data_IF_994209598915
#
_entry.id   IF_994209598915
#
_cell.length_a   1.000
_cell.length_b   1.000
_cell.length_c   1.000
_cell.angle_alpha   90.00
_cell.angle_beta   90.00
_cell.angle_gamma   90.00
#
_symmetry.space_group_name_H-M   'P 1'
#
loop_
_entity.id
_entity.type
_entity.pdbx_description
1 polymer ?
#
# COMPACT_ATOMS: atom_id res chain seq x y z
N UNK A 1 22.73 4.46 -24.79
CA UNK A 1 21.61 4.49 -24.15
C UNK A 1 22.02 3.83 -22.71
N UNK A 2 21.51 4.54 -21.65
CA UNK A 2 21.53 4.66 -20.62
C UNK A 2 20.63 4.06 -19.80
N UNK A 3 20.70 2.56 -18.89
CA UNK A 3 19.63 1.61 -18.44
C UNK A 3 19.02 2.73 -17.28
N UNK A 4 17.57 2.70 -17.36
CA UNK A 4 16.27 3.39 -16.52
C UNK A 4 16.46 2.05 -15.50
N UNK A 5 16.94 1.51 -14.48
CA UNK A 5 17.35 0.70 -13.54
C UNK A 5 15.52 0.23 -12.87
N UNK A 6 15.53 -0.39 -12.79
CA UNK A 6 13.86 -0.52 -12.26
C UNK A 6 13.81 -0.18 -11.04
N UNK A 7 12.85 1.09 -10.88
CA UNK A 7 12.33 1.83 -9.41
C UNK A 7 11.82 0.69 -8.84
N UNK A 8 12.40 0.65 -7.64
CA UNK A 8 12.02 -0.56 -6.72
C UNK A 8 10.73 -0.01 -6.04
N UNK A 9 9.44 -0.31 -6.45
CA UNK A 9 8.46 -0.41 -6.06
C UNK A 9 8.41 -1.27 -4.79
N UNK A 10 8.32 -0.47 -4.03
CA UNK A 10 7.68 -1.06 -2.25
C UNK A 10 6.51 -2.01 -2.77
N UNK A 11 6.91 -3.60 -2.28
CA UNK A 11 5.78 -4.36 -2.16
C UNK A 11 6.02 -4.87 -0.71
N UNK A 12 4.70 -4.65 -0.38
CA UNK A 12 4.20 -4.98 1.00
C UNK A 12 3.32 -6.12 1.44
N UNK A 13 3.26 -7.15 1.44
CA UNK A 13 2.48 -8.44 1.98
C UNK A 13 2.12 -8.53 2.71
N UNK A 14 0.23 -8.88 2.76
CA UNK A 14 -0.66 -9.01 4.13
C UNK A 14 -0.30 -8.17 5.00
N UNK A 15 -0.86 -6.85 4.33
CA UNK A 15 -0.98 -6.08 4.78
C UNK A 15 -2.53 -5.78 5.32
N UNK A 16 -2.58 -6.46 6.82
CA UNK A 16 -3.53 -6.36 7.64
C UNK A 16 -4.38 -4.74 7.24
N UNK A 17 -5.90 -5.02 6.77
CA UNK A 17 -6.52 -3.44 6.65
C UNK A 17 -7.33 -3.67 8.28
N UNK A 18 -7.15 -1.92 9.04
CA UNK A 18 -7.10 -1.87 9.91
C UNK A 18 -8.46 -1.23 10.58
N UNK A 19 -8.93 -0.13 8.98
CA UNK A 19 -9.82 1.12 8.98
C UNK A 19 -9.86 0.84 7.74
N UNK A 20 -11.17 2.46 7.50
CA UNK A 20 -11.22 2.49 6.03
C UNK A 20 -11.69 4.05 6.16
N UNK A 21 -10.75 4.51 5.13
CA UNK A 21 -11.01 6.01 4.80
C UNK A 21 -12.52 6.70 4.16
N UNK A 22 -12.55 7.73 3.70
CA UNK A 22 -14.27 8.29 3.70
C UNK A 22 -14.43 8.42 2.46
N UNK A 23 -13.14 7.57 1.16
CA UNK A 23 -13.28 7.29 -0.12
C UNK A 23 -13.47 6.03 -0.31
N UNK A 24 -13.98 5.34 0.76
CA UNK A 24 -13.94 3.89 0.45
C UNK A 24 -12.49 3.40 0.40
N UNK A 25 -11.55 3.74 0.31
CA UNK A 25 -10.19 3.15 0.68
C UNK A 25 -9.67 2.75 2.15
N UNK A 26 -9.44 1.40 2.11
CA UNK A 26 -8.57 0.19 3.49
C UNK A 26 -7.55 1.31 3.24
N UNK A 27 -7.51 1.59 4.70
CA UNK A 27 -5.77 1.99 5.61
C UNK A 27 -5.50 0.44 6.24
N UNK A 28 -4.61 0.44 5.54
CA UNK A 28 -3.68 -0.39 6.13
C UNK A 28 -2.00 0.11 6.90
N UNK A 29 -1.78 -0.31 8.05
CA UNK A 29 -0.14 -0.33 8.72
C UNK A 29 0.58 -1.20 7.99
N UNK A 30 1.35 -1.05 7.59
CA UNK A 30 3.25 -2.01 7.44
C UNK A 30 4.47 -1.49 8.12
N UNK A 31 4.73 -2.04 9.00
CA UNK A 31 5.89 -1.23 9.77
C UNK A 31 5.33 -0.08 10.52
N UNK A 32 5.82 0.79 9.83
CA UNK A 32 5.80 2.53 9.93
C UNK A 32 5.32 3.11 8.83
N UNK A 33 4.81 2.67 7.92
CA UNK A 33 3.65 3.01 6.60
C UNK A 33 2.50 2.85 6.46
N UNK A 34 1.33 3.77 6.24
CA UNK A 34 0.65 3.85 6.63
C UNK A 34 -0.21 3.82 4.87
N UNK A 35 -0.53 2.33 4.57
CA UNK A 35 -0.73 2.49 3.11
C UNK A 35 -2.21 2.51 2.63
N UNK A 36 -2.96 3.52 1.45
CA UNK A 36 -4.26 3.36 1.39
C UNK A 36 -4.30 2.30 0.21
N UNK A 37 -5.73 1.03 0.39
CA UNK A 37 -6.02 0.54 -0.38
C UNK A 37 -6.80 0.50 -0.92
N UNK A 38 -7.06 0.35 -2.09
CA UNK A 38 -8.46 0.94 -3.04
C UNK A 38 -9.57 -0.56 -2.37
N UNK A 39 -10.74 -0.25 -2.04
CA UNK A 39 -11.82 -1.86 -2.08
C UNK A 39 -11.33 -2.52 -0.89
N UNK A 40 -10.57 -2.04 -0.21
CA UNK A 40 -10.32 -2.86 1.35
C UNK A 40 -11.15 -2.70 2.53
N UNK A 41 -11.46 -3.53 3.04
CA UNK A 41 -12.45 -3.52 4.08
C UNK A 41 -11.42 -4.14 5.56
N UNK A 42 -11.84 -3.30 6.76
CA UNK A 42 -11.28 -3.71 7.66
C UNK A 42 -11.59 -5.03 8.22
N UNK A 43 -10.25 -5.78 8.64
CA UNK A 43 -10.24 -7.21 9.06
C UNK A 43 -9.83 -7.74 7.79
N UNK A 44 -9.55 -7.71 6.73
CA UNK A 44 -9.14 -8.11 5.05
C UNK A 44 -7.51 -8.23 5.17
N UNK A 45 -6.94 -9.14 4.95
CA UNK A 45 -5.81 -8.61 4.55
C UNK A 45 -5.34 -8.42 2.95
N UNK A 46 -4.55 -7.64 2.48
CA UNK A 46 -4.45 -7.50 1.14
C UNK A 46 -2.70 -7.05 1.05
N UNK A 47 -2.20 -7.36 -0.51
CA UNK A 47 -0.90 -7.09 -0.98
C UNK A 47 -0.74 -6.19 -1.93
N UNK A 48 0.17 -5.13 -1.29
CA UNK A 48 -0.39 -3.51 -2.07
C UNK A 48 1.15 -3.63 -2.75
N UNK A 49 1.07 -2.87 -3.60
CA UNK A 49 2.51 -2.27 -4.14
C UNK A 49 2.29 -0.46 -4.26
N UNK A 50 3.53 0.04 -3.74
CA UNK A 50 3.42 1.32 -3.73
C UNK A 50 3.98 1.79 -4.97
N UNK A 51 3.48 2.34 -5.79
CA UNK A 51 4.16 2.75 -7.38
C UNK A 51 4.31 4.67 -7.02
N UNK A 52 4.39 4.71 -5.80
CA UNK A 52 4.36 6.58 -5.44
C UNK A 52 4.64 6.88 -3.73
N UNK A 53 5.67 6.28 -3.23
CA UNK A 53 5.78 7.15 -2.06
C UNK A 53 6.48 8.57 -1.99
N UNK A 54 5.36 9.33 -1.66
CA UNK A 54 5.21 10.66 -1.22
C UNK A 54 6.14 10.92 0.13
N UNK A 55 7.33 11.19 0.21
CA UNK A 55 7.56 11.87 1.96
C UNK A 55 7.18 13.24 2.24
#
# INVERSE_FOLDING_TARGET
MMSRGPKKSKFFENVAIIDIAEEGKGVGKADDFVLFVDKAVPGDIADVEVFRSKK
#
